data_IF_995979946837
#
_entry.id   IF_995979946837
#
_cell.length_a   1.000
_cell.length_b   1.000
_cell.length_c   1.000
_cell.angle_alpha   90.00
_cell.angle_beta   90.00
_cell.angle_gamma   90.00
#
_symmetry.space_group_name_H-M   'P 1'
#
loop_
_entity.id
_entity.type
_entity.pdbx_description
1 polymer ?
#
# COMPACT_ATOMS: atom_id res chain seq x y z
N UNK A 1 25.64 -38.37 22.00
CA UNK A 1 24.47 -38.81 21.47
C UNK A 1 24.55 -37.93 20.25
N UNK A 2 24.47 -39.35 19.24
CA UNK A 2 24.65 -39.08 17.52
C UNK A 2 23.19 -38.46 17.36
N UNK A 3 22.92 -37.12 16.65
CA UNK A 3 22.18 -36.45 16.64
C UNK A 3 21.24 -37.02 14.57
N UNK A 4 20.78 -37.95 15.02
CA UNK A 4 19.85 -38.08 13.51
C UNK A 4 19.30 -37.27 12.78
N UNK A 5 19.91 -36.49 11.86
CA UNK A 5 19.45 -35.27 11.18
C UNK A 5 18.91 -35.68 10.05
N UNK A 6 18.63 -37.14 9.86
CA UNK A 6 17.93 -37.70 8.53
C UNK A 6 15.87 -37.48 8.53
N UNK A 7 15.51 -37.28 9.68
CA UNK A 7 13.96 -36.57 9.82
C UNK A 7 13.93 -35.74 9.24
N UNK A 8 14.96 -34.60 10.01
CA UNK A 8 14.71 -33.18 9.29
C UNK A 8 15.02 -33.03 7.76
N UNK A 9 16.21 -33.71 7.58
CA UNK A 9 16.05 -33.40 6.00
C UNK A 9 14.65 -33.72 5.30
N UNK A 10 14.29 -35.01 5.91
CA UNK A 10 13.03 -35.29 5.10
C UNK A 10 11.72 -34.20 4.85
N UNK A 11 11.35 -33.91 6.10
CA UNK A 11 10.71 -32.67 6.68
C UNK A 11 10.95 -31.76 5.80
N UNK A 12 12.45 -31.23 5.69
CA UNK A 12 12.57 -29.67 5.24
C UNK A 12 12.41 -29.46 2.98
N UNK A 13 12.76 -31.02 2.88
CA UNK A 13 12.88 -31.31 1.43
C UNK A 13 11.08 -31.17 0.55
N UNK A 14 10.40 -32.19 1.86
CA UNK A 14 8.88 -32.19 1.55
C UNK A 14 8.46 -30.72 2.10
N UNK A 15 8.86 -29.99 2.75
CA UNK A 15 8.34 -28.60 2.87
C UNK A 15 8.80 -27.24 1.71
N UNK A 16 10.30 -27.78 1.03
CA UNK A 16 10.60 -26.92 -0.25
C UNK A 16 9.85 -27.83 -1.62
N UNK A 17 9.23 -28.94 -1.48
CA UNK A 17 8.53 -29.59 -2.70
C UNK A 17 7.38 -28.88 -2.53
N UNK A 18 6.53 -28.95 -1.33
CA UNK A 18 5.14 -28.41 -1.44
C UNK A 18 5.17 -26.51 -1.54
N UNK A 19 6.74 -25.89 -1.36
CA UNK A 19 6.36 -24.18 -1.67
C UNK A 19 6.68 -24.51 -3.10
N UNK A 20 7.79 -25.24 -3.61
CA UNK A 20 8.00 -24.89 -5.13
C UNK A 20 6.74 -25.59 -6.09
N UNK A 21 6.23 -26.57 -5.60
CA UNK A 21 4.41 -26.41 -6.25
C UNK A 21 3.66 -25.84 -5.96
N UNK A 22 3.43 -25.04 -4.83
CA UNK A 22 2.51 -24.20 -4.55
C UNK A 22 2.82 -22.61 -5.60
N UNK A 23 3.97 -22.64 -5.50
CA UNK A 23 4.48 -21.26 -6.39
C UNK A 23 4.46 -21.30 -7.72
N UNK A 24 4.78 -22.74 -8.10
CA UNK A 24 4.63 -23.21 -9.65
C UNK A 24 3.00 -23.05 -10.27
N UNK A 25 2.29 -23.76 -8.77
CA UNK A 25 0.48 -23.77 -9.36
C UNK A 25 0.12 -21.86 -9.57
N UNK A 26 0.88 -21.37 -9.00
CA UNK A 26 0.53 -20.03 -8.31
C UNK A 26 0.77 -19.07 -9.95
N UNK A 27 2.42 -19.29 -10.49
CA UNK A 27 2.62 -17.79 -10.80
C UNK A 27 2.10 -19.24 -12.79
N UNK A 28 1.79 -20.48 -12.79
CA UNK A 28 1.55 -21.04 -13.90
C UNK A 28 -0.23 -21.08 -14.03
N UNK A 29 -0.72 -21.24 -13.21
CA UNK A 29 -2.32 -21.00 -13.18
C UNK A 29 -2.90 -19.13 -13.83
N UNK A 30 -3.57 -19.39 -14.81
CA UNK A 30 -3.85 -18.04 -14.83
C UNK A 30 -5.47 -17.31 -14.20
N UNK A 31 -5.29 -18.11 -13.44
CA UNK A 31 -6.59 -17.26 -12.44
C UNK A 31 -6.32 -16.44 -11.14
N UNK A 32 -4.85 -16.02 -11.17
CA UNK A 32 -4.51 -15.05 -10.34
C UNK A 32 -4.03 -14.00 -11.29
N UNK A 33 -5.10 -13.49 -11.80
CA UNK A 33 -4.93 -12.21 -12.43
C UNK A 33 -5.48 -11.02 -11.92
N UNK A 34 -4.51 -10.25 -11.17
CA UNK A 34 -5.13 -9.43 -10.03
C UNK A 34 -6.10 -8.48 -11.14
N UNK A 35 -7.73 -7.86 -9.60
CA UNK A 35 -8.46 -8.05 -10.04
C UNK A 35 -8.76 -6.44 -10.66
N UNK A 36 -7.44 -5.81 -11.16
CA UNK A 36 -7.04 -5.07 -12.33
C UNK A 36 -6.07 -4.89 -12.33
N UNK A 37 -5.25 -4.85 -13.43
CA UNK A 37 -3.82 -4.67 -13.84
C UNK A 37 -3.35 -2.59 -13.61
N UNK A 38 -2.91 -2.67 -12.90
CA UNK A 38 -2.51 -1.36 -12.72
C UNK A 38 -2.11 -0.91 -13.81
N UNK A 39 -2.48 0.35 -14.65
CA UNK A 39 -1.62 0.89 -15.62
C UNK A 39 -0.66 1.21 -15.38
N UNK A 40 -0.12 1.33 -16.62
CA UNK A 40 1.92 1.13 -16.43
C UNK A 40 2.24 2.60 -15.64
N UNK A 41 1.53 3.84 -15.87
CA UNK A 41 1.65 5.05 -15.21
C UNK A 41 1.26 4.44 -13.82
N UNK A 42 0.45 4.16 -13.37
CA UNK A 42 0.24 3.83 -11.70
C UNK A 42 1.61 2.67 -11.64
N UNK A 43 1.68 2.03 -11.90
CA UNK A 43 2.81 0.75 -11.65
C UNK A 43 4.53 2.10 -11.60
N UNK A 44 4.45 2.89 -12.39
CA UNK A 44 5.88 3.63 -12.21
C UNK A 44 5.52 4.47 -10.97
N UNK A 45 4.40 5.22 -10.85
CA UNK A 45 3.67 5.97 -9.54
C UNK A 45 4.21 4.88 -8.32
N UNK A 46 4.11 4.18 -8.16
CA UNK A 46 4.24 2.71 -7.15
C UNK A 46 5.33 2.22 -6.91
N UNK A 47 6.14 2.57 -7.75
CA UNK A 47 7.97 2.62 -8.03
C UNK A 47 8.58 3.54 -7.59
N UNK A 48 8.27 5.05 -7.69
CA UNK A 48 8.80 5.91 -7.12
C UNK A 48 8.06 6.40 -5.46
N UNK A 49 7.23 5.63 -5.71
CA UNK A 49 6.56 6.04 -3.98
C UNK A 49 7.06 4.78 -3.25
N UNK A 50 7.77 3.94 -3.54
CA UNK A 50 8.65 2.95 -2.96
C UNK A 50 10.05 3.55 -2.62
N UNK A 51 10.97 3.97 -4.18
CA UNK A 51 12.03 3.81 -4.22
C UNK A 51 12.54 5.47 -3.63
N UNK A 52 11.92 6.25 -3.45
CA UNK A 52 11.32 7.73 -2.42
C UNK A 52 11.17 7.68 -1.44
N UNK A 53 10.64 6.54 -1.02
CA UNK A 53 10.59 5.89 0.60
C UNK A 53 8.90 6.67 1.19
N UNK A 54 8.63 7.23 0.37
CA UNK A 54 7.08 7.80 0.69
C UNK A 54 6.27 7.43 2.03
N UNK A 55 6.42 5.69 2.17
CA UNK A 55 6.15 4.86 2.91
C UNK A 55 6.83 5.49 4.15
N UNK A 56 7.95 5.91 4.29
CA UNK A 56 8.80 6.31 5.80
C UNK A 56 7.96 7.20 6.67
N UNK A 57 7.73 8.14 6.03
CA UNK A 57 6.55 9.42 6.25
C UNK A 57 4.78 8.90 6.78
N UNK A 58 4.98 8.84 5.33
CA UNK A 58 3.16 8.24 4.94
C UNK A 58 2.22 7.44 5.22
N UNK A 59 1.44 7.50 5.44
CA UNK A 59 0.80 5.80 5.86
C UNK A 59 -0.03 5.51 4.06
N UNK A 60 -0.55 4.19 3.95
CA UNK A 60 -1.78 4.10 3.33
C UNK A 60 -2.33 3.25 4.18
N UNK A 61 -3.57 2.92 4.04
CA UNK A 61 -4.80 2.30 4.65
C UNK A 61 -4.20 2.10 6.25
N UNK A 62 -3.68 3.09 6.93
CA UNK A 62 -3.47 3.34 7.72
C UNK A 62 -2.04 2.64 8.38
N UNK A 63 -1.31 2.14 7.17
CA UNK A 63 -0.13 1.43 7.73
C UNK A 63 1.26 2.36 6.77
N UNK A 64 2.24 2.29 7.65
CA UNK A 64 3.16 3.42 7.24
C UNK A 64 4.19 3.87 8.30
N UNK A 65 4.59 5.25 8.25
CA UNK A 65 5.21 6.34 8.83
C UNK A 65 3.57 7.43 9.57
N UNK A 66 3.88 7.86 10.41
CA UNK A 66 2.94 9.06 11.38
C UNK A 66 3.13 10.18 10.88
N UNK A 67 4.80 10.60 10.38
CA UNK A 67 4.89 11.88 10.36
C UNK A 67 4.52 12.49 9.61
N UNK A 68 3.56 12.23 7.87
CA UNK A 68 2.91 13.00 7.03
C UNK A 68 1.66 12.20 7.43
N UNK A 69 0.34 12.72 6.54
CA UNK A 69 -0.51 12.56 6.66
C UNK A 69 -1.09 10.75 5.76
N UNK A 70 -1.97 10.36 6.47
CA UNK A 70 -2.29 9.18 5.59
C UNK A 70 -3.22 9.39 4.13
N UNK A 71 -2.20 9.05 2.98
CA UNK A 71 -2.78 9.40 1.71
C UNK A 71 -4.07 8.68 1.08
N UNK A 72 -4.81 7.31 1.55
CA UNK A 72 -5.24 6.28 1.09
C UNK A 72 -5.91 7.36 0.34
N UNK A 73 -6.97 8.69 0.95
CA UNK A 73 -8.08 9.20 -0.03
C UNK A 73 -7.84 10.17 -0.33
N UNK A 74 -6.67 10.66 -0.79
CA UNK A 74 -6.00 12.14 -0.80
C UNK A 74 -6.38 12.78 -2.02
N UNK A 75 -7.01 11.72 -2.85
CA UNK A 75 -7.03 12.01 -4.17
C UNK A 75 -8.80 12.51 -4.84
N UNK A 76 -9.24 11.75 -3.68
CA UNK A 76 -11.14 12.23 -3.80
C UNK A 76 -11.13 12.74 -2.69
N UNK A 77 -9.98 13.47 -2.02
CA UNK A 77 -10.80 13.84 -0.68
C UNK A 77 -10.72 15.58 -0.99
N UNK A 78 -11.69 16.18 -0.49
CA UNK A 78 -12.70 17.90 -0.43
C UNK A 78 -11.36 18.88 -0.78
N UNK A 79 -11.21 19.16 -1.56
CA UNK A 79 -10.50 20.20 -1.83
C UNK A 79 -8.68 20.20 -2.47
N UNK A 80 -8.68 18.53 -2.44
CA UNK A 80 -6.98 18.07 -2.61
C UNK A 80 -6.60 17.80 -4.13
N UNK A 81 -7.21 16.52 -4.50
CA UNK A 81 -7.16 16.10 -6.11
C UNK A 81 -6.01 16.29 -6.65
N UNK A 82 -5.63 16.13 -7.84
CA UNK A 82 -4.66 15.53 -8.94
C UNK A 82 -3.43 17.34 -8.47
N UNK A 83 -3.77 18.30 -8.74
CA UNK A 83 -3.04 19.71 -8.27
C UNK A 83 -2.52 19.92 -7.17
N UNK A 84 -3.77 19.36 -5.51
CA UNK A 84 -2.47 19.37 -4.76
C UNK A 84 -1.49 18.57 -4.56
N UNK A 85 -2.31 17.21 -5.09
CA UNK A 85 -0.86 16.16 -5.03
C UNK A 85 0.19 16.52 -5.85
N UNK A 86 0.54 17.22 -6.25
CA UNK A 86 1.74 17.83 -7.41
C UNK A 86 2.02 19.06 -6.38
N UNK A 87 1.77 19.49 -5.84
CA UNK A 87 1.87 21.16 -5.34
C UNK A 87 3.18 20.65 -4.50
N UNK A 88 2.55 19.39 -3.73
CA UNK A 88 3.47 18.91 -2.06
C UNK A 88 4.70 18.22 -3.14
N UNK A 89 4.75 17.73 -3.98
CA UNK A 89 5.93 16.56 -4.57
C UNK A 89 6.71 18.44 -5.14
N UNK A 90 6.52 19.36 -5.64
CA UNK A 90 7.02 21.14 -6.10
C UNK A 90 7.98 21.45 -4.99
N UNK A 91 7.00 21.49 -3.91
CA UNK A 91 7.33 22.55 -2.76
C UNK A 91 8.25 21.90 -1.69
N UNK A 92 7.67 20.70 -1.02
CA UNK A 92 7.84 20.39 0.06
C UNK A 92 7.25 20.78 1.19
N UNK A 93 7.22 20.27 2.43
CA UNK A 93 6.15 21.23 3.15
C UNK A 93 7.22 20.33 5.06
N UNK A 94 7.67 21.60 5.60
CA UNK A 94 8.67 21.02 6.70
C UNK A 94 9.94 19.89 6.73
N UNK A 95 9.20 18.60 6.67
CA UNK A 95 10.33 17.43 6.99
C UNK A 95 9.82 16.91 5.89
N UNK A 96 8.65 16.94 4.96
CA UNK A 96 8.46 16.10 3.55
C UNK A 96 9.71 17.33 2.79
N UNK A 97 10.38 16.49 2.05
CA UNK A 97 11.68 17.10 0.94
C UNK A 97 10.89 17.59 -0.17
N UNK A 98 11.57 18.23 -0.81
CA UNK A 98 11.60 18.33 -2.23
C UNK A 98 11.42 18.30 -3.18
N UNK A 99 11.03 17.44 -4.59
CA UNK A 99 10.90 16.12 -5.02
C UNK A 99 11.35 17.46 -6.72
N UNK A 100 12.70 16.55 -7.66
CA UNK A 100 12.79 16.86 -8.83
C UNK A 100 12.27 16.14 -9.84
N UNK A 101 10.65 15.50 -9.78
CA UNK A 101 10.29 15.03 -10.80
C UNK A 101 9.70 15.60 -11.64
N UNK A 102 10.31 14.37 -12.89
CA UNK A 102 9.10 15.27 -13.99
C UNK A 102 7.94 15.41 -14.21
N UNK A 103 6.91 15.83 -15.14
CA UNK A 103 5.61 16.31 -15.06
C UNK A 103 5.05 14.91 -14.88
N UNK A 104 5.78 13.81 -16.01
CA UNK A 104 5.24 12.27 -16.20
C UNK A 104 5.60 11.65 -14.84
N UNK A 105 6.68 11.59 -13.72
CA UNK A 105 6.45 10.97 -12.86
C UNK A 105 5.50 11.21 -11.98
N UNK A 106 5.25 13.09 -11.54
CA UNK A 106 4.37 13.06 -10.70
C UNK A 106 2.90 12.79 -10.99
N UNK A 107 2.78 12.76 -12.66
CA UNK A 107 1.68 11.94 -13.17
C UNK A 107 1.30 10.95 -12.65
N UNK A 108 2.61 9.82 -13.14
CA UNK A 108 2.65 8.63 -12.99
C UNK A 108 2.11 8.33 -10.65
N UNK A 109 2.58 9.29 -9.96
CA UNK A 109 2.09 9.23 -8.21
C UNK A 109 0.78 9.77 -8.33
N UNK A 110 0.17 10.64 -8.89
CA UNK A 110 -1.21 11.02 -9.05
C UNK A 110 -1.93 10.08 -9.44
N UNK A 111 -1.53 9.24 -10.42
CA UNK A 111 -2.19 7.80 -10.95
C UNK A 111 -2.58 6.68 -9.71
N UNK A 112 -1.13 6.33 -9.10
CA UNK A 112 -0.76 5.17 -8.24
C UNK A 112 -2.12 5.84 -6.71
N UNK A 113 -2.01 6.95 -6.62
CA UNK A 113 -2.79 7.55 -5.36
C UNK A 113 -3.59 7.22 -5.45
N UNK A 114 -4.42 7.89 -7.02
CA UNK A 114 -5.84 7.62 -7.63
C UNK A 114 -6.58 5.81 -7.01
N UNK A 115 -5.50 4.97 -8.01
CA UNK A 115 -5.67 3.43 -7.99
C UNK A 115 -5.76 3.13 -6.55
N UNK A 116 -4.83 3.91 -5.55
CA UNK A 116 -5.02 3.34 -3.64
C UNK A 116 -6.68 3.87 -3.39
N UNK A 117 -6.89 5.23 -3.93
CA UNK A 117 -8.15 5.90 -3.55
C UNK A 117 -9.41 4.79 -3.59
N UNK A 118 -9.12 4.63 -4.88
CA UNK A 118 -10.21 3.56 -5.68
C UNK A 118 -10.24 2.26 -4.80
N UNK A 119 -9.29 1.81 -4.26
CA UNK A 119 -9.05 0.25 -3.75
C UNK A 119 -9.48 -0.09 -1.97
N UNK A 120 -9.87 1.18 -1.38
CA UNK A 120 -10.10 1.12 -0.08
C UNK A 120 -10.73 2.58 0.45
N UNK A 121 -10.92 3.15 1.85
CA UNK A 121 -10.93 3.98 2.79
C UNK A 121 -10.26 3.93 4.24
N UNK A 122 -9.57 5.13 4.34
CA UNK A 122 -9.34 5.23 5.32
C UNK A 122 -9.35 6.38 6.08
N UNK A 123 -9.91 6.51 7.58
CA UNK A 123 -10.17 5.20 8.29
C UNK A 123 -11.60 4.89 7.97
N UNK A 124 -11.72 3.27 8.38
CA UNK A 124 -12.62 2.84 7.64
C UNK A 124 -13.75 2.64 8.47
N UNK A 125 -13.63 3.74 9.74
CA UNK A 125 -14.78 3.51 10.61
C UNK A 125 -14.49 4.76 11.40
N UNK A 126 -15.98 5.00 12.30
CA UNK A 126 -16.10 6.24 12.77
C UNK A 126 -16.32 6.21 14.35
N UNK A 127 -15.30 6.42 14.99
CA UNK A 127 -15.61 6.03 16.74
C UNK A 127 -16.31 7.31 17.44
N UNK A 128 -17.47 6.70 18.06
CA UNK A 128 -18.33 8.13 19.19
C UNK A 128 -17.81 7.16 20.62
N UNK A 129 -17.71 8.58 21.39
CA UNK A 129 -17.27 8.41 23.03
C UNK A 129 -18.75 8.86 23.41
N UNK A 130 -18.85 7.21 24.30
CA UNK A 130 -20.59 7.53 24.61
C UNK A 130 -20.15 8.27 25.86
N UNK A 131 -20.98 8.14 26.47
CA UNK A 131 -20.93 9.15 27.86
C UNK A 131 -20.78 8.59 29.32
N UNK A 132 -21.01 7.11 28.90
CA UNK A 132 -19.80 6.13 29.74
C UNK A 132 -18.61 5.72 29.65
N UNK A 133 -18.01 6.50 28.96
CA UNK A 133 -16.69 6.49 28.49
C UNK A 133 -16.03 5.51 27.60
N UNK A 134 -17.06 4.14 27.14
CA UNK A 134 -16.81 3.22 26.73
C UNK A 134 -16.57 3.65 24.62
N UNK A 135 -15.93 3.74 24.01
CA UNK A 135 -15.81 3.58 22.59
C UNK A 135 -16.44 2.75 21.85
N UNK A 136 -17.49 3.24 20.79
CA UNK A 136 -18.15 2.62 19.35
C UNK A 136 -18.01 2.80 18.51
N UNK A 137 -17.61 1.91 17.88
CA UNK A 137 -16.90 2.11 16.13
C UNK A 137 -18.44 1.31 15.68
N UNK A 138 -18.15 2.23 14.52
CA UNK A 138 -19.22 2.04 13.50
C UNK A 138 -18.16 2.11 11.91
N UNK A 139 -18.38 0.61 11.43
CA UNK A 139 -17.36 0.35 9.92
C UNK A 139 -17.80 1.14 8.91
N UNK A 140 -17.55 1.46 8.36
CA UNK A 140 -18.03 2.13 6.89
C UNK A 140 -17.69 0.82 6.15
N UNK A 141 -18.70 0.72 4.92
CA UNK A 141 -18.35 -0.34 3.94
C UNK A 141 -17.58 0.03 2.88
N UNK A 142 -16.69 -0.83 2.87
CA UNK A 142 -15.66 -0.72 1.26
C UNK A 142 -16.17 -0.37 0.53
N UNK A 143 -15.28 -0.25 -0.70
CA UNK A 143 -15.20 0.36 -2.10
C UNK A 143 -15.49 -0.43 -2.89
#
# INVERSE_FOLDING_TARGET
MSNNSRPYLFVIAILLALFGFYNYVVYNTDGYVAVEKLSPAAVNGQQLFQSNRCWSCHQLYGSGGYLGPDLTNIYSAEGKGPNYIKAFLNSGVKSMPQFNFSEEEKDALVEYLKRVDETGIYPNYDAEIEATGWVKIKYKNEK
#
